data_IF_836024164405
#
_entry.id   IF_836024164405
#
_cell.length_a   1.000
_cell.length_b   1.000
_cell.length_c   1.000
_cell.angle_alpha   90.00
_cell.angle_beta   90.00
_cell.angle_gamma   90.00
#
_symmetry.space_group_name_H-M   'P 1'
#
loop_
_entity.id
_entity.type
_entity.pdbx_description
1 polymer ?
#
# COMPACT_ATOMS: atom_id res chain seq x y z
N UNK A 1 -39.94 -68.51 -27.51
CA UNK A 1 -39.40 -68.77 -26.15
C UNK A 1 -37.97 -68.15 -26.38
N UNK A 2 -36.90 -68.01 -27.41
CA UNK A 2 -35.70 -67.15 -27.74
C UNK A 2 -36.23 -65.72 -28.12
N UNK A 3 -37.35 -65.22 -28.65
CA UNK A 3 -37.81 -63.90 -28.55
C UNK A 3 -37.70 -62.90 -27.44
N UNK A 4 -38.02 -63.53 -26.17
CA UNK A 4 -38.69 -62.57 -25.29
C UNK A 4 -37.28 -62.69 -23.98
N UNK A 5 -36.22 -63.64 -24.37
CA UNK A 5 -35.46 -63.54 -23.50
C UNK A 5 -33.96 -61.99 -24.29
N UNK A 6 -33.96 -62.06 -25.54
CA UNK A 6 -33.68 -61.39 -26.34
C UNK A 6 -34.00 -59.69 -26.10
N UNK A 7 -35.14 -59.47 -25.91
CA UNK A 7 -35.86 -58.35 -25.38
C UNK A 7 -35.63 -57.97 -24.00
N UNK A 8 -35.49 -58.85 -22.93
CA UNK A 8 -35.37 -58.08 -21.45
C UNK A 8 -33.93 -57.91 -21.45
N UNK A 9 -32.88 -58.84 -22.18
CA UNK A 9 -31.49 -58.36 -22.28
C UNK A 9 -31.15 -57.00 -23.25
N UNK A 10 -32.05 -56.50 -24.12
CA UNK A 10 -31.90 -55.05 -24.41
C UNK A 10 -32.26 -54.08 -23.52
N UNK A 11 -33.40 -54.44 -23.00
CA UNK A 11 -34.03 -53.49 -21.95
C UNK A 11 -32.88 -53.37 -20.78
N UNK A 12 -33.11 -54.37 -19.93
CA UNK A 12 -32.06 -54.66 -18.97
C UNK A 12 -30.43 -53.50 -19.32
N UNK A 13 -29.78 -53.58 -20.77
CA UNK A 13 -28.53 -52.78 -20.95
C UNK A 13 -28.76 -51.70 -21.04
N UNK A 14 -30.28 -51.22 -21.40
CA UNK A 14 -30.75 -50.10 -21.71
C UNK A 14 -31.04 -48.87 -20.24
N UNK A 15 -31.46 -50.09 -19.71
CA UNK A 15 -31.56 -49.29 -18.04
C UNK A 15 -30.11 -48.89 -17.59
N UNK A 16 -29.12 -50.09 -17.56
CA UNK A 16 -27.68 -50.07 -16.97
C UNK A 16 -27.35 -48.95 -17.73
N UNK A 17 -27.08 -48.70 -18.79
CA UNK A 17 -26.40 -47.52 -19.71
C UNK A 17 -27.44 -46.22 -18.92
N UNK A 18 -28.88 -45.79 -18.97
CA UNK A 18 -29.41 -44.98 -18.52
C UNK A 18 -28.73 -44.44 -17.00
N UNK A 19 -28.72 -45.51 -16.04
CA UNK A 19 -28.24 -45.60 -14.86
C UNK A 19 -27.08 -45.00 -14.50
N UNK A 20 -26.03 -45.78 -15.04
CA UNK A 20 -24.29 -45.47 -15.62
C UNK A 20 -24.51 -43.45 -16.33
N UNK A 21 -25.08 -43.30 -17.28
CA UNK A 21 -25.41 -41.83 -17.84
C UNK A 21 -25.66 -41.09 -16.28
N UNK A 22 -27.01 -41.23 -15.81
CA UNK A 22 -27.32 -40.74 -14.49
C UNK A 22 -26.17 -40.65 -13.50
N UNK A 23 -25.17 -41.76 -12.70
CA UNK A 23 -24.42 -41.80 -11.79
C UNK A 23 -23.16 -40.82 -12.31
N UNK A 24 -23.01 -40.94 -13.96
CA UNK A 24 -21.73 -40.19 -14.48
C UNK A 24 -21.71 -38.63 -13.79
N UNK A 25 -23.39 -38.02 -14.10
CA UNK A 25 -23.71 -36.88 -14.01
C UNK A 25 -23.81 -36.39 -12.85
N UNK A 26 -24.09 -36.80 -11.65
CA UNK A 26 -24.06 -36.53 -10.15
C UNK A 26 -22.45 -36.84 -9.94
N UNK A 27 -21.54 -37.17 -10.14
CA UNK A 27 -19.92 -36.99 -9.81
C UNK A 27 -19.60 -36.05 -10.39
N UNK A 28 -20.36 -35.88 -12.08
CA UNK A 28 -20.27 -34.39 -12.59
C UNK A 28 -20.13 -33.29 -11.73
N UNK A 29 -21.24 -33.27 -10.60
CA UNK A 29 -22.03 -31.92 -10.10
C UNK A 29 -21.70 -32.21 -9.41
N UNK A 30 -21.69 -33.26 -8.16
CA UNK A 30 -20.41 -33.20 -6.70
C UNK A 30 -18.73 -32.58 -6.78
N UNK A 31 -17.99 -33.20 -8.39
CA UNK A 31 -17.27 -32.46 -8.67
C UNK A 31 -16.85 -31.20 -8.76
N UNK A 32 -17.86 -30.36 -9.32
CA UNK A 32 -18.26 -28.97 -9.88
C UNK A 32 -18.48 -28.45 -8.73
N UNK A 33 -19.38 -28.89 -7.61
CA UNK A 33 -20.08 -28.23 -6.15
C UNK A 33 -18.74 -28.37 -5.59
N UNK A 34 -18.10 -29.31 -5.34
CA UNK A 34 -16.15 -29.39 -4.49
C UNK A 34 -15.55 -28.00 -4.37
N UNK A 35 -15.44 -28.40 -6.44
CA UNK A 35 -14.42 -27.57 -6.74
C UNK A 35 -15.27 -25.66 -6.82
N UNK A 36 -16.20 -25.44 -6.89
CA UNK A 36 -16.67 -24.11 -6.43
C UNK A 36 -16.96 -23.83 -4.85
N UNK A 37 -17.02 -24.77 -3.95
CA UNK A 37 -16.91 -24.82 -2.45
C UNK A 37 -15.14 -24.88 -2.07
N UNK A 38 -14.29 -25.26 -2.77
CA UNK A 38 -13.03 -25.39 -2.64
C UNK A 38 -12.08 -23.61 -2.99
N UNK A 39 -13.10 -23.36 -4.15
CA UNK A 39 -12.63 -22.25 -4.59
C UNK A 39 -13.31 -20.88 -3.66
N UNK A 40 -13.76 -21.77 -2.92
CA UNK A 40 -14.24 -20.01 -1.77
C UNK A 40 -16.19 -19.64 -2.56
N UNK A 41 -16.42 -19.95 -3.80
CA UNK A 41 -17.67 -19.99 -4.50
C UNK A 41 -18.86 -19.63 -3.62
N UNK A 42 -19.05 -19.89 -2.60
CA UNK A 42 -20.41 -19.70 -1.78
C UNK A 42 -20.40 -18.90 -0.82
N UNK A 43 -21.58 -17.91 -0.80
CA UNK A 43 -21.31 -16.84 0.59
C UNK A 43 -21.05 -17.80 1.68
N UNK A 44 -20.37 -16.97 2.65
CA UNK A 44 -20.19 -18.07 4.45
C UNK A 44 -21.73 -18.10 5.26
N UNK A 45 -21.90 -19.17 5.13
CA UNK A 45 -23.45 -19.38 5.80
C UNK A 45 -23.41 -18.92 6.97
N UNK A 46 -21.82 -19.28 7.71
CA UNK A 46 -21.84 -19.22 8.90
C UNK A 46 -21.25 -17.67 9.21
N UNK A 47 -21.74 -17.00 9.95
CA UNK A 47 -21.21 -15.58 10.56
C UNK A 47 -20.47 -16.32 11.67
N UNK A 48 -18.98 -15.40 11.77
CA UNK A 48 -18.41 -15.58 12.57
C UNK A 48 -18.68 -15.75 14.36
N UNK A 49 -18.14 -16.52 15.25
CA UNK A 49 -19.16 -16.28 16.48
C UNK A 49 -18.15 -15.82 17.23
N UNK A 50 -18.57 -14.82 18.88
CA UNK A 50 -17.76 -13.92 19.09
C UNK A 50 -16.62 -14.64 19.80
N UNK A 51 -15.41 -13.97 19.80
CA UNK A 51 -14.56 -13.76 20.37
C UNK A 51 -14.34 -13.20 21.67
N UNK A 52 -14.80 -14.21 22.71
CA UNK A 52 -14.28 -13.64 24.41
C UNK A 52 -12.91 -12.72 25.06
N UNK A 53 -13.35 -11.44 24.89
CA UNK A 53 -11.81 -10.87 25.56
C UNK A 53 -11.88 -9.79 23.67
N UNK A 54 -12.45 -9.86 23.35
CA UNK A 54 -12.26 -8.79 21.93
C UNK A 54 -12.37 -7.32 22.41
N UNK A 55 -13.85 -7.21 22.74
CA UNK A 55 -14.79 -5.91 23.05
C UNK A 55 -13.84 -5.10 24.41
N UNK A 56 -13.21 -6.07 24.98
CA UNK A 56 -12.13 -5.42 26.48
C UNK A 56 -10.78 -5.29 26.01
N UNK A 57 -10.41 -6.09 24.68
CA UNK A 57 -9.09 -6.07 24.52
C UNK A 57 -8.84 -4.35 23.50
N UNK A 58 -9.98 -4.14 22.75
CA UNK A 58 -9.43 -3.19 21.88
C UNK A 58 -9.76 -1.85 22.29
N UNK A 59 -9.62 -0.88 21.40
CA UNK A 59 -9.64 0.74 21.79
C UNK A 59 -9.64 1.56 20.70
N UNK A 60 -10.08 2.45 20.98
CA UNK A 60 -10.00 3.86 19.71
C UNK A 60 -8.89 3.95 19.20
N UNK A 61 -8.78 4.92 18.32
CA UNK A 61 -7.20 5.28 18.07
C UNK A 61 -6.28 6.17 18.96
N UNK A 62 -6.93 6.53 20.05
CA UNK A 62 -6.59 7.21 21.01
C UNK A 62 -5.22 6.10 21.95
N UNK A 63 -5.88 5.25 21.95
CA UNK A 63 -5.15 3.85 22.74
C UNK A 63 -4.06 3.47 22.15
N UNK A 64 -3.35 3.87 20.72
CA UNK A 64 -2.38 3.44 20.10
C UNK A 64 -1.60 4.04 20.56
N UNK A 65 0.06 3.25 21.09
CA UNK A 65 0.70 3.74 21.73
C UNK A 65 2.31 2.70 20.88
N UNK A 66 3.38 3.49 21.13
CA UNK A 66 4.34 3.37 19.82
C UNK A 66 5.54 3.22 21.02
N UNK A 67 6.39 1.93 20.94
CA UNK A 67 7.09 1.09 21.90
C UNK A 67 8.14 2.43 21.79
N UNK A 68 8.92 2.45 22.90
CA UNK A 68 10.30 3.16 23.00
C UNK A 68 11.47 2.76 21.84
N UNK A 69 11.88 3.79 21.50
CA UNK A 69 13.08 3.20 20.59
C UNK A 69 12.53 3.01 19.01
N UNK A 70 11.38 3.13 18.69
CA UNK A 70 10.48 2.98 17.14
C UNK A 70 10.98 4.04 16.12
N UNK A 71 11.57 3.93 15.46
CA UNK A 71 12.03 4.30 14.40
C UNK A 71 11.04 5.05 13.32
N UNK A 72 10.34 3.72 12.78
CA UNK A 72 9.67 3.73 11.54
C UNK A 72 7.98 3.10 11.88
N UNK A 73 7.15 4.30 11.80
CA UNK A 73 5.66 3.53 12.19
C UNK A 73 4.73 3.45 11.04
N UNK A 74 5.03 2.21 10.49
CA UNK A 74 3.47 1.53 9.33
C UNK A 74 2.37 1.34 9.49
N UNK A 75 1.79 2.25 8.39
CA UNK A 75 0.40 1.95 8.75
C UNK A 75 -0.37 1.43 7.29
N UNK A 76 -0.66 0.15 7.14
CA UNK A 76 -1.26 -0.31 6.18
C UNK A 76 -2.38 -0.34 5.69
N UNK A 77 -2.98 -0.28 4.93
CA UNK A 77 -4.34 -0.59 3.88
C UNK A 77 -4.52 -1.65 3.41
N UNK A 78 -5.92 -2.38 3.81
CA UNK A 78 -6.46 -3.59 3.10
C UNK A 78 -6.70 -3.66 2.02
N UNK A 79 -7.05 -2.36 1.49
CA UNK A 79 -7.87 -2.05 -0.10
C UNK A 79 -7.35 -0.60 -0.62
N UNK A 80 -7.01 -0.30 -1.58
CA UNK A 80 -6.60 1.04 -2.12
C UNK A 80 -7.94 1.92 -2.80
N UNK A 81 -9.03 1.50 -2.41
CA UNK A 81 -10.34 2.37 -3.16
C UNK A 81 -11.75 2.36 -1.95
N UNK A 82 -11.51 2.40 -0.44
CA UNK A 82 -11.85 2.87 0.52
C UNK A 82 -11.66 3.97 1.56
N UNK A 83 -13.01 4.70 1.72
CA UNK A 83 -12.77 6.31 2.38
C UNK A 83 -12.16 5.67 3.80
N UNK A 84 -12.13 5.06 4.51
CA UNK A 84 -12.08 5.25 6.19
C UNK A 84 -10.52 4.49 6.28
N UNK A 85 -9.89 3.56 4.74
CA UNK A 85 -8.55 3.44 5.29
C UNK A 85 -7.64 4.50 4.47
N UNK A 86 -7.78 5.79 4.03
CA UNK A 86 -7.52 7.16 3.44
C UNK A 86 -7.56 7.85 4.99
N UNK A 87 -9.12 8.37 5.43
CA UNK A 87 -9.27 8.88 6.92
C UNK A 87 -7.96 8.49 7.83
N UNK A 88 -7.99 7.47 8.31
CA UNK A 88 -7.01 6.41 8.93
C UNK A 88 -5.46 6.99 8.85
N UNK A 89 -5.10 7.38 7.74
CA UNK A 89 -3.53 8.01 7.44
C UNK A 89 -3.71 9.55 8.08
N UNK A 90 -4.45 10.17 8.04
CA UNK A 90 -4.74 11.49 9.04
C UNK A 90 -4.67 11.62 10.37
N UNK A 91 -5.66 10.68 10.87
CA UNK A 91 -6.41 10.47 12.19
C UNK A 91 -5.17 9.37 12.60
N UNK A 92 -4.22 8.98 12.56
CA UNK A 92 -3.03 7.95 12.89
C UNK A 92 -1.76 8.92 12.82
N UNK A 93 -1.66 9.45 11.72
CA UNK A 93 -0.31 10.91 11.76
C UNK A 93 -0.55 11.94 12.62
N UNK A 94 -2.15 12.37 12.93
CA UNK A 94 -2.42 13.37 14.08
C UNK A 94 -1.85 12.80 15.46
N UNK A 95 -1.90 11.74 15.62
CA UNK A 95 -2.46 10.91 17.07
C UNK A 95 -0.95 10.72 16.88
N UNK A 96 -0.06 9.75 16.46
CA UNK A 96 1.63 9.93 16.85
C UNK A 96 2.38 11.83 16.84
N UNK A 97 1.77 12.61 15.48
CA UNK A 97 2.88 13.56 15.90
C UNK A 97 2.52 14.41 17.57
N UNK A 98 0.74 14.21 17.83
CA UNK A 98 0.61 14.40 19.34
C UNK A 98 1.16 13.84 20.49
N UNK A 99 1.62 12.68 20.13
CA UNK A 99 1.88 11.57 21.07
C UNK A 99 3.38 10.83 21.27
N UNK A 100 4.46 11.48 20.06
CA UNK A 100 5.78 10.95 19.73
C UNK A 100 6.48 11.81 19.17
N UNK A 101 7.71 11.85 18.74
CA UNK A 101 8.65 12.34 17.95
C UNK A 101 8.22 12.10 16.24
N UNK A 102 6.92 11.38 16.30
CA UNK A 102 6.92 11.38 14.61
C UNK A 102 6.86 12.81 14.22
N UNK A 103 7.38 13.29 12.90
CA UNK A 103 7.31 14.49 12.21
C UNK A 103 7.10 14.08 10.79
N UNK A 104 7.52 13.18 10.47
CA UNK A 104 7.19 12.99 9.23
C UNK A 104 6.18 11.86 8.81
N UNK A 105 5.60 11.79 7.54
CA UNK A 105 4.46 11.10 6.59
C UNK A 105 5.06 10.66 5.12
N UNK A 106 5.33 9.34 5.05
CA UNK A 106 5.47 9.01 3.40
C UNK A 106 4.34 7.62 3.10
N UNK A 107 4.29 8.22 1.87
CA UNK A 107 3.37 7.61 1.26
C UNK A 107 4.02 6.75 0.25
N UNK A 108 3.07 5.46 -0.01
CA UNK A 108 3.34 4.50 -1.39
C UNK A 108 2.64 5.66 -2.27
N UNK A 109 3.90 6.43 -2.52
CA UNK A 109 3.30 7.86 -3.62
C UNK A 109 4.47 8.20 -4.68
N UNK A 110 4.44 8.52 -5.47
CA UNK A 110 5.56 9.09 -6.06
C UNK A 110 6.68 10.24 -5.52
N UNK A 111 7.88 9.91 -5.28
CA UNK A 111 8.64 10.20 -4.69
C UNK A 111 8.84 12.02 -5.22
N UNK A 112 9.09 11.98 -6.58
CA UNK A 112 9.01 13.43 -7.01
C UNK A 112 7.89 14.36 -6.54
N UNK A 113 6.21 13.78 -6.55
CA UNK A 113 5.20 14.56 -6.43
C UNK A 113 5.27 15.05 -4.92
N UNK A 114 5.73 13.57 -4.01
CA UNK A 114 5.85 14.16 -2.79
C UNK A 114 6.71 15.03 -2.43
N UNK A 115 7.62 14.96 -2.71
CA UNK A 115 8.66 16.35 -2.59
C UNK A 115 8.26 17.99 -3.31
N UNK A 116 7.63 17.55 -4.07
CA UNK A 116 6.75 19.07 -4.69
C UNK A 116 5.50 19.40 -3.61
N UNK A 117 4.81 18.59 -3.23
CA UNK A 117 3.68 19.05 -2.34
C UNK A 117 4.28 19.37 -0.99
N UNK A 118 5.47 18.34 -0.33
CA UNK A 118 6.18 18.69 0.81
C UNK A 118 6.55 20.76 0.64
N UNK A 119 7.03 21.41 -0.69
CA UNK A 119 7.55 22.42 -0.97
C UNK A 119 6.24 23.40 -0.51
N UNK A 120 4.99 22.85 -0.78
CA UNK A 120 3.57 23.68 -0.72
C UNK A 120 3.35 23.30 0.84
N UNK A 121 3.81 22.43 1.60
CA UNK A 121 3.03 21.87 3.09
C UNK A 121 4.22 22.76 4.08
N UNK A 122 5.40 23.11 3.15
CA UNK A 122 6.07 24.25 4.12
C UNK A 122 5.61 25.70 4.03
N UNK A 123 5.03 25.90 3.10
CA UNK A 123 4.41 27.27 2.99
C UNK A 123 4.91 28.07 1.49
N UNK A 124 4.88 27.25 0.72
CA UNK A 124 5.39 27.50 -0.76
C UNK A 124 3.89 27.70 -1.41
N UNK A 125 3.60 28.47 -2.72
CA UNK A 125 2.66 28.79 -3.28
C UNK A 125 2.24 27.04 -3.72
N UNK A 126 1.02 27.11 -4.04
CA UNK A 126 0.12 25.95 -4.90
C UNK A 126 -1.59 26.04 -4.72
N UNK A 127 -1.88 25.36 -5.32
CA UNK A 127 -3.24 24.92 -5.62
C UNK A 127 -3.44 23.53 -4.87
N UNK A 128 -3.93 23.17 -3.93
CA UNK A 128 -4.27 22.52 -2.91
C UNK A 128 -4.80 21.11 -4.29
N UNK A 129 -5.53 21.22 -4.92
CA UNK A 129 -5.92 19.76 -5.86
C UNK A 129 -4.91 19.87 -6.81
N UNK A 130 -4.16 20.44 -7.01
CA UNK A 130 -3.08 20.42 -8.43
C UNK A 130 -2.43 19.41 -7.64
N UNK A 131 -1.81 19.99 -6.20
CA UNK A 131 -1.04 19.32 -5.14
C UNK A 131 -1.34 17.80 -5.19
N UNK A 132 -2.31 17.50 -4.45
CA UNK A 132 -3.10 16.24 -4.16
C UNK A 132 -2.66 15.09 -5.98
N UNK A 133 -2.85 15.95 -6.86
CA UNK A 133 -2.63 14.97 -8.29
C UNK A 133 -1.56 14.54 -8.06
N UNK A 134 -0.08 15.06 -7.50
CA UNK A 134 1.47 15.27 -7.51
C UNK A 134 1.42 13.47 -6.87
N UNK A 135 0.44 13.12 -5.52
CA UNK A 135 0.94 12.10 -5.34
C UNK A 135 0.72 10.80 -6.21
N UNK A 136 1.15 10.86 -7.57
CA UNK A 136 0.46 10.19 -8.48
C UNK A 136 -0.39 9.77 -8.71
N UNK A 137 -0.79 8.41 -8.19
CA UNK A 137 -2.11 7.48 -8.21
C UNK A 137 -3.39 8.23 -7.99
N UNK A 138 -4.48 7.85 -8.96
CA UNK A 138 -5.59 8.45 -9.02
C UNK A 138 -6.28 7.91 -7.85
N UNK A 139 -6.08 7.01 -7.13
CA UNK A 139 -6.60 6.49 -5.81
C UNK A 139 -6.60 7.67 -4.86
N UNK A 140 -5.72 8.16 -4.66
CA UNK A 140 -5.53 9.34 -4.25
C UNK A 140 -5.83 10.86 -4.42
N UNK A 141 -6.54 11.15 -5.18
CA UNK A 141 -7.33 12.42 -5.89
C UNK A 141 -8.83 12.56 -5.30
N UNK A 142 -8.35 12.57 -3.72
CA UNK A 142 -9.63 12.25 -2.87
C UNK A 142 -9.70 13.62 -2.10
N UNK A 143 -10.97 13.59 -0.95
CA UNK A 143 -10.78 14.98 -0.18
C UNK A 143 -10.14 14.37 0.92
N UNK A 144 -10.69 13.32 1.11
CA UNK A 144 -9.47 12.52 2.38
C UNK A 144 -8.31 13.42 2.50
N UNK A 145 -7.38 12.83 1.36
CA UNK A 145 -5.79 12.69 0.91
C UNK A 145 -5.55 14.70 0.64
N UNK A 146 -6.60 15.07 -0.04
CA UNK A 146 -6.32 17.09 0.79
C UNK A 146 -6.48 17.38 2.50
N UNK A 147 -7.46 16.94 2.74
CA UNK A 147 -7.81 17.19 4.19
C UNK A 147 -6.39 16.76 4.87
N UNK A 148 -5.72 15.61 4.40
CA UNK A 148 -4.45 15.01 4.76
C UNK A 148 -3.35 16.56 4.68
N UNK A 149 -2.91 16.70 3.64
CA UNK A 149 -2.21 17.50 2.60
C UNK A 149 -2.03 19.21 3.59
N UNK A 150 -3.44 19.30 3.70
CA UNK A 150 -4.37 20.62 4.28
C UNK A 150 -4.27 20.97 5.41
N UNK A 151 -3.85 19.97 6.09
CA UNK A 151 -3.60 19.38 7.90
C UNK A 151 -2.36 19.76 8.21
N UNK A 152 -1.48 19.29 7.32
CA UNK A 152 -0.24 19.31 7.04
C UNK A 152 0.08 20.85 7.24
N UNK A 153 0.13 21.54 6.14
CA UNK A 153 0.13 23.31 5.72
C UNK A 153 -0.57 23.51 7.25
N UNK A 154 -1.65 23.67 7.38
CA UNK A 154 -2.42 24.27 8.96
C UNK A 154 -1.82 24.22 10.07
N UNK A 155 -1.12 23.05 10.30
CA UNK A 155 -0.26 22.66 11.58
C UNK A 155 1.31 23.35 11.11
N UNK A 156 2.12 23.19 10.33
CA UNK A 156 2.65 23.95 9.87
C UNK A 156 2.91 25.53 10.22
N UNK A 157 2.12 26.62 9.61
CA UNK A 157 1.54 27.42 9.80
C UNK A 157 1.78 28.48 11.28
N UNK A 158 1.59 27.12 11.97
CA UNK A 158 1.53 27.63 13.85
C UNK A 158 2.64 26.54 14.51
N UNK A 159 3.35 25.76 14.03
CA UNK A 159 4.69 25.15 14.70
C UNK A 159 5.77 26.00 14.43
N UNK A 160 6.18 25.36 15.34
CA UNK A 160 7.67 25.83 15.73
C UNK A 160 8.77 25.45 14.47
N UNK A 161 9.69 25.68 13.83
CA UNK A 161 10.62 25.33 12.74
C UNK A 161 11.06 23.74 12.97
N UNK A 162 11.15 23.58 14.29
CA UNK A 162 11.81 22.28 14.75
C UNK A 162 10.90 21.12 14.95
N UNK A 163 9.19 21.43 14.64
CA UNK A 163 8.25 20.46 14.68
C UNK A 163 7.39 20.66 13.79
N UNK A 164 7.91 21.31 12.49
CA UNK A 164 7.03 21.06 11.19
C UNK A 164 7.10 19.63 10.67
N UNK A 165 6.22 19.36 10.08
CA UNK A 165 5.54 18.47 9.59
C UNK A 165 6.40 18.03 8.56
N UNK A 166 6.60 17.01 7.33
CA UNK A 166 6.87 16.78 6.10
C UNK A 166 6.19 15.57 5.44
N UNK A 167 6.20 15.88 4.18
CA UNK A 167 5.89 14.53 3.54
C UNK A 167 6.85 14.44 2.42
N UNK A 168 7.09 12.89 2.69
CA UNK A 168 7.82 12.27 1.20
C UNK A 168 7.17 10.97 0.31
N UNK A 169 7.67 10.82 -0.32
CA UNK A 169 6.65 9.59 -1.23
C UNK A 169 8.05 8.76 -1.49
N UNK A 170 7.44 7.62 -1.22
CA UNK A 170 8.49 6.13 -1.35
C UNK A 170 8.62 5.86 -2.91
N UNK A 171 8.09 5.99 -4.05
CA UNK A 171 7.60 4.90 -4.84
C UNK A 171 8.25 5.71 -5.70
N UNK A 172 8.56 4.58 -7.19
CA UNK A 172 9.82 4.76 -8.33
C UNK A 172 9.04 5.03 -9.53
N UNK A 173 8.04 5.21 -9.83
CA UNK A 173 6.92 4.53 -10.56
C UNK A 173 6.94 5.76 -11.72
N UNK A 174 7.38 6.72 -11.56
CA UNK A 174 6.84 8.08 -12.43
C UNK A 174 8.64 8.63 -12.51
N UNK A 175 8.85 9.62 -13.52
CA UNK A 175 10.04 10.18 -13.81
C UNK A 175 9.72 11.58 -13.91
N UNK A 176 8.19 12.27 -14.23
CA UNK A 176 8.61 13.50 -14.99
C UNK A 176 8.19 14.67 -13.68
N UNK A 177 8.42 14.14 -12.37
CA UNK A 177 8.20 15.26 -11.07
C UNK A 177 9.51 15.32 -10.71
N UNK A 178 10.57 14.28 -10.45
CA UNK A 178 12.21 13.83 -10.10
C UNK A 178 12.86 14.74 -11.69
N UNK A 179 12.05 14.63 -12.81
CA UNK A 179 13.06 15.62 -13.81
C UNK A 179 12.34 17.08 -13.27
N UNK A 180 11.31 17.48 -13.32
CA UNK A 180 10.95 18.73 -12.80
C UNK A 180 12.19 19.26 -11.61
N UNK A 181 12.47 18.57 -10.59
CA UNK A 181 13.16 18.83 -9.58
C UNK A 181 14.58 19.20 -10.02
N UNK A 182 15.01 18.22 -10.92
CA UNK A 182 16.24 18.76 -11.40
C UNK A 182 16.32 19.93 -12.30
N UNK A 183 15.81 20.08 -13.18
CA UNK A 183 15.74 21.43 -13.75
C UNK A 183 15.21 22.11 -12.59
N UNK A 184 14.63 22.47 -12.00
CA UNK A 184 14.56 24.01 -10.98
C UNK A 184 15.95 23.98 -9.86
N UNK A 185 16.49 22.82 -9.73
CA UNK A 185 17.35 22.47 -8.92
C UNK A 185 18.65 23.40 -9.72
N UNK A 186 18.83 23.05 -11.21
CA UNK A 186 19.56 23.57 -12.23
C UNK A 186 19.26 25.67 -12.21
N UNK A 187 18.16 26.00 -12.23
CA UNK A 187 17.83 26.97 -12.28
C UNK A 187 18.39 27.70 -11.39
N UNK A 188 18.12 27.11 -10.65
CA UNK A 188 18.71 27.81 -8.67
C UNK A 188 20.35 27.76 -8.75
N UNK A 189 21.26 27.17 -9.45
CA UNK A 189 22.47 26.96 -9.23
C UNK A 189 23.22 27.94 -10.66
N UNK A 190 22.31 28.08 -11.09
CA UNK A 190 22.96 28.53 -12.76
C UNK A 190 23.43 28.10 -13.95
N UNK A 191 22.84 26.80 -14.20
CA UNK A 191 23.09 25.64 -15.15
C UNK A 191 24.25 26.25 -15.95
N UNK A 192 25.72 25.70 -15.65
CA UNK A 192 26.58 26.39 -16.57
C UNK A 192 26.98 25.02 -16.93
N UNK A 193 27.03 24.13 -16.45
CA UNK A 193 27.20 23.14 -17.32
C UNK A 193 26.16 22.41 -18.08
N UNK A 194 25.02 23.31 -19.04
CA UNK A 194 23.95 23.13 -19.82
C UNK A 194 23.18 21.50 -19.41
N UNK A 195 22.84 20.87 -17.97
CA UNK A 195 22.76 19.77 -17.53
C UNK A 195 21.09 19.99 -18.29
N UNK A 196 19.86 21.17 -18.05
CA UNK A 196 19.00 21.21 -18.17
C UNK A 196 18.48 21.13 -19.31
N UNK A 197 19.51 21.58 -20.83
CA UNK A 197 19.19 21.11 -22.26
C UNK A 197 19.34 19.31 -22.06
N UNK A 198 20.40 18.96 -21.06
CA UNK A 198 20.34 17.27 -21.74
C UNK A 198 19.31 16.45 -20.82
N UNK A 199 18.80 16.99 -20.43
CA UNK A 199 17.60 16.51 -19.41
C UNK A 199 16.70 16.52 -19.96
N UNK A 200 16.15 17.76 -20.66
CA UNK A 200 15.21 17.45 -21.99
C UNK A 200 15.23 17.19 -23.11
N UNK A 201 16.88 16.60 -23.65
CA UNK A 201 17.12 15.54 -24.87
C UNK A 201 16.71 14.37 -24.33
N UNK A 202 16.75 13.64 -22.78
CA UNK A 202 16.91 12.39 -22.48
C UNK A 202 15.32 12.10 -22.41
N UNK A 203 14.80 12.89 -21.28
CA UNK A 203 13.11 12.53 -21.04
C UNK A 203 12.23 13.40 -21.60
N UNK A 204 12.57 13.76 -22.05
CA UNK A 204 11.13 14.84 -23.42
C UNK A 204 10.14 15.75 -22.21
N UNK A 205 9.11 15.47 -22.59
CA UNK A 205 8.04 16.07 -21.86
C UNK A 205 6.87 15.80 -20.88
N UNK A 206 6.77 14.53 -21.26
CA UNK A 206 5.69 13.75 -20.73
C UNK A 206 6.20 12.26 -20.07
N UNK A 207 5.48 11.93 -19.46
CA UNK A 207 5.72 10.38 -18.64
C UNK A 207 6.51 9.56 -19.69
N UNK A 208 6.97 8.69 -19.47
CA UNK A 208 7.60 7.74 -20.16
C UNK A 208 8.10 7.80 -21.19
N UNK A 209 8.86 8.99 -22.08
CA UNK A 209 9.23 9.79 -23.00
C UNK A 209 10.78 9.09 -23.42
N UNK A 210 11.29 8.83 -22.88
CA UNK A 210 12.76 7.85 -22.58
C UNK A 210 13.25 7.39 -23.76
N UNK A 211 14.21 7.19 -24.35
CA UNK A 211 14.62 6.31 -25.78
C UNK A 211 15.14 5.10 -24.81
N UNK A 212 14.58 3.63 -25.13
CA UNK A 212 15.17 2.51 -24.68
C UNK A 212 16.74 1.98 -25.13
N UNK A 213 16.83 2.40 -26.19
CA UNK A 213 18.12 2.48 -27.38
C UNK A 213 19.10 3.56 -26.53
N UNK A 214 18.88 4.25 -25.65
CA UNK A 214 20.09 5.43 -25.10
C UNK A 214 20.18 4.94 -24.00
N UNK A 215 19.54 3.90 -23.10
CA UNK A 215 19.23 3.94 -21.57
C UNK A 215 20.83 4.00 -20.94
N UNK A 216 21.62 2.87 -21.59
CA UNK A 216 22.73 3.04 -20.89
C UNK A 216 23.69 4.43 -21.13
N UNK A 217 23.72 5.37 -21.83
CA UNK A 217 24.25 6.89 -21.83
C UNK A 217 23.38 8.01 -20.80
N UNK A 218 21.83 7.45 -20.45
CA UNK A 218 21.03 8.41 -20.03
C UNK A 218 21.81 7.81 -18.30
N UNK A 219 21.58 6.49 -18.19
CA UNK A 219 22.30 6.00 -17.12
C UNK A 219 23.91 6.78 -16.18
N UNK A 220 24.83 6.44 -17.67
CA UNK A 220 26.04 7.41 -17.18
C UNK A 220 25.66 8.51 -16.67
N UNK A 221 24.75 9.82 -17.96
CA UNK A 221 24.40 10.93 -17.26
C UNK A 221 23.79 10.94 -16.00
N UNK A 222 23.17 10.48 -15.60
CA UNK A 222 22.60 10.65 -14.33
C UNK A 222 24.21 10.39 -13.01
N UNK A 223 24.75 9.40 -13.59
CA UNK A 223 25.92 9.50 -12.66
C UNK A 223 26.63 10.27 -12.51
N UNK A 224 26.69 11.01 -13.37
CA UNK A 224 27.24 12.71 -14.09
C UNK A 224 26.91 13.33 -13.21
N UNK A 225 25.62 13.52 -13.22
CA UNK A 225 24.82 14.28 -12.71
C UNK A 225 25.02 14.52 -10.61
N UNK A 226 24.92 12.94 -10.60
CA UNK A 226 25.15 12.57 -9.33
C UNK A 226 26.62 12.86 -8.34
N UNK A 227 27.64 12.75 -9.08
CA UNK A 227 28.91 13.11 -9.19
C UNK A 227 29.01 14.54 -8.80
N UNK A 228 28.11 15.23 -9.74
CA UNK A 228 28.75 16.68 -10.49
C UNK A 228 27.61 17.56 -8.45
N UNK A 229 27.16 17.09 -8.25
CA UNK A 229 26.08 17.39 -6.87
C UNK A 229 26.83 17.04 -6.17
N UNK A 230 27.84 16.21 -6.27
CA UNK A 230 28.43 15.82 -5.17
C UNK A 230 29.97 16.43 -4.54
N UNK A 231 30.65 16.87 -6.00
CA UNK A 231 31.78 18.07 -6.11
C UNK A 231 31.13 19.07 -5.79
N UNK A 232 30.05 19.66 -5.67
CA UNK A 232 29.74 20.72 -5.73
C UNK A 232 28.66 20.95 -4.64
N UNK A 233 28.53 20.46 -3.97
CA UNK A 233 27.56 20.16 -3.06
C UNK A 233 27.10 21.33 -1.52
N UNK A 234 28.29 21.60 -1.79
CA UNK A 234 28.23 23.34 -0.48
C UNK A 234 27.92 24.20 -1.56
N UNK A 235 28.09 24.70 -2.53
CA UNK A 235 27.90 25.65 -3.60
C UNK A 235 26.15 25.09 -3.46
N UNK A 236 25.78 24.20 -3.92
CA UNK A 236 24.39 23.50 -4.21
C UNK A 236 23.56 23.93 -3.14
N UNK A 237 24.10 23.48 -2.06
CA UNK A 237 23.31 23.97 -0.58
C UNK A 237 23.33 25.04 -0.56
N UNK A 238 24.64 26.30 -0.29
CA UNK A 238 24.27 27.49 -0.74
C UNK A 238 23.42 28.44 -1.35
N UNK A 239 22.63 27.56 -2.37
CA UNK A 239 22.30 28.38 -3.90
C UNK A 239 20.75 27.73 -3.54
N UNK A 240 20.43 26.37 -3.21
CA UNK A 240 19.33 25.96 -3.13
C UNK A 240 18.19 25.73 -1.76
N UNK A 241 19.46 25.21 -0.44
CA UNK A 241 19.26 25.10 0.91
C UNK A 241 19.53 23.61 0.96
N UNK A 242 19.65 23.02 2.35
CA UNK A 242 20.40 22.01 2.37
C UNK A 242 18.92 20.60 2.04
N UNK A 243 17.64 21.27 2.37
CA UNK A 243 16.33 20.14 2.19
C UNK A 243 16.25 20.18 0.49
N UNK A 244 16.21 21.45 -0.24
CA UNK A 244 16.12 20.95 -1.57
C UNK A 244 17.44 20.49 -2.32
N UNK A 245 18.74 20.52 -2.11
CA UNK A 245 20.08 19.52 -2.61
C UNK A 245 19.46 18.10 -2.18
N UNK A 246 19.25 18.08 -1.05
CA UNK A 246 19.07 16.81 -0.43
C UNK A 246 17.88 15.82 -1.36
N UNK A 247 17.18 16.03 -1.65
CA UNK A 247 15.68 15.92 -2.89
C UNK A 247 15.99 16.45 -4.15
N UNK A 248 16.87 17.28 -4.34
CA UNK A 248 17.72 17.50 -6.01
C UNK A 248 18.41 15.92 -6.11
N UNK A 249 19.22 15.62 -5.00
CA UNK A 249 20.50 14.46 -5.50
C UNK A 249 19.53 13.27 -5.18
N UNK A 250 18.52 12.91 -4.67
CA UNK A 250 17.80 11.92 -4.55
C UNK A 250 16.52 12.06 -5.76
N UNK A 251 16.17 13.03 -6.41
CA UNK A 251 15.70 12.99 -7.88
C UNK A 251 16.44 12.35 -8.91
N UNK A 252 17.57 12.71 -9.36
CA UNK A 252 18.49 12.00 -9.60
C UNK A 252 18.89 10.83 -9.65
N UNK A 253 19.05 9.97 -7.81
CA UNK A 253 19.00 8.53 -8.02
C UNK A 253 17.75 7.61 -8.33
N UNK A 254 16.46 8.62 -8.11
CA UNK A 254 15.30 8.05 -8.41
C UNK A 254 14.76 7.98 -9.46
N UNK A 255 15.24 8.68 -10.72
CA UNK A 255 15.13 8.45 -11.81
C UNK A 255 15.75 7.05 -12.37
N UNK A 256 17.24 7.03 -11.96
CA UNK A 256 18.11 5.83 -12.14
C UNK A 256 17.03 4.81 -11.73
N UNK A 257 16.54 4.37 -10.49
CA UNK A 257 15.70 3.49 -10.00
C UNK A 257 14.46 3.60 -10.96
N UNK A 258 13.53 4.23 -11.28
CA UNK A 258 12.65 3.99 -12.51
C UNK A 258 13.48 3.82 -13.67
N UNK A 259 14.07 3.90 -14.55
CA UNK A 259 14.72 3.58 -15.45
C UNK A 259 15.60 1.85 -15.61
N UNK A 260 15.43 1.68 -14.49
CA UNK A 260 16.01 0.14 -13.79
C UNK A 260 14.96 -0.22 -13.48
N UNK A 261 13.73 -0.03 -13.15
CA UNK A 261 12.04 -0.73 -12.93
C UNK A 261 11.79 -0.44 -14.55
N UNK A 262 11.69 0.18 -14.93
CA UNK A 262 11.47 -0.24 -16.47
C UNK A 262 11.58 -1.32 -17.57
N UNK A 263 12.97 -1.29 -17.06
CA UNK A 263 13.59 -2.36 -17.91
C UNK A 263 13.77 -3.82 -17.61
N UNK A 264 12.98 -4.00 -16.11
CA UNK A 264 12.86 -5.53 -15.31
C UNK A 264 11.68 -6.11 -16.04
N UNK A 265 12.00 -7.72 -16.28
CA UNK A 265 10.61 -8.31 -16.99
C UNK A 265 9.25 -8.27 -15.81
N UNK A 266 8.43 -7.71 -16.69
CA UNK A 266 7.50 -7.72 -15.92
C UNK A 266 6.85 -6.47 -14.97
N UNK A 267 7.62 -5.42 -14.64
CA UNK A 267 7.70 -4.54 -13.65
C UNK A 267 8.38 -5.18 -12.73
N UNK A 268 9.32 -5.76 -11.98
CA UNK A 268 9.82 -6.41 -10.92
C UNK A 268 9.16 -6.08 -9.76
N UNK A 269 8.05 -6.17 -8.79
CA UNK A 269 7.53 -6.05 -7.41
C UNK A 269 9.04 -6.30 -6.60
N UNK A 270 9.77 -6.90 -6.84
CA UNK A 270 10.95 -6.93 -5.92
C UNK A 270 11.60 -6.03 -5.74
N UNK A 271 12.41 -5.30 -7.19
CA UNK A 271 12.80 -4.10 -7.23
C UNK A 271 12.39 -3.00 -6.73
N UNK A 272 11.05 -2.73 -7.31
CA UNK A 272 10.23 -1.88 -6.74
C UNK A 272 10.28 -1.93 -5.09
N UNK A 273 10.56 -2.67 -4.57
CA UNK A 273 10.15 -2.65 -3.27
C UNK A 273 11.17 -2.68 -2.30
N UNK A 274 12.21 -2.61 -2.92
CA UNK A 274 13.58 -2.59 -2.30
C UNK A 274 14.33 -1.26 -2.50
N UNK A 275 13.83 -0.48 -3.68
CA UNK A 275 13.97 0.70 -3.74
C UNK A 275 13.12 1.84 -3.15
N UNK A 276 11.70 1.03 -2.93
CA UNK A 276 10.85 1.78 -1.90
C UNK A 276 11.64 1.84 -0.55
N UNK A 277 12.22 0.69 0.27
CA UNK A 277 12.84 0.42 0.83
C UNK A 277 14.35 2.10 0.64
N UNK A 278 14.80 1.74 0.29
CA UNK A 278 16.05 2.63 0.08
C UNK A 278 15.40 4.12 -0.08
N UNK A 279 13.98 4.51 -0.50
CA UNK A 279 13.68 5.85 -0.80
C UNK A 279 12.99 5.97 0.80
N UNK A 280 12.53 4.84 1.65
CA UNK A 280 12.45 4.78 3.04
C UNK A 280 13.51 5.11 4.11
N UNK A 281 15.00 4.42 4.09
CA UNK A 281 15.89 4.89 4.80
C UNK A 281 16.32 5.73 4.28
N UNK A 282 16.64 6.89 3.60
CA UNK A 282 16.78 8.05 2.99
C UNK A 282 15.88 9.79 3.66
N UNK A 283 14.95 9.29 3.73
CA UNK A 283 14.25 10.13 4.76
C UNK A 283 14.16 10.23 6.03
N UNK A 284 14.51 8.58 6.41
CA UNK A 284 14.34 8.21 7.94
C UNK A 284 15.80 8.97 8.51
N UNK A 285 17.09 8.47 7.27
CA UNK A 285 18.19 9.63 7.83
C UNK A 285 18.39 10.56 8.02
N UNK A 286 17.24 11.86 7.31
CA UNK A 286 17.25 12.94 7.02
C UNK A 286 16.33 13.49 8.38
N UNK A 287 15.42 12.87 9.09
CA UNK A 287 14.73 13.30 9.91
C UNK A 287 15.73 13.07 10.78
N UNK A 288 16.09 12.10 11.33
CA UNK A 288 17.20 12.15 12.36
C UNK A 288 18.14 12.88 12.35
N UNK A 289 18.46 12.86 11.58
CA UNK A 289 20.03 13.82 11.27
C UNK A 289 19.71 15.47 11.48
N UNK A 290 18.69 15.99 10.98
CA UNK A 290 18.05 17.37 10.80
C UNK A 290 16.58 17.67 12.03
N UNK A 291 16.27 16.68 11.96
CA UNK A 291 15.00 16.73 12.82
C UNK A 291 14.89 16.42 14.09
N UNK A 292 15.55 15.10 14.41
CA UNK A 292 15.30 14.19 15.78
C UNK A 292 13.88 13.46 15.61
N UNK A 293 13.65 13.23 14.27
CA UNK A 293 12.83 12.92 14.00
C UNK A 293 12.27 11.20 13.68
N UNK A 294 10.89 10.69 14.19
CA UNK A 294 11.03 9.38 13.24
C UNK A 294 9.74 9.60 12.25
N UNK A 295 9.77 8.46 11.16
CA UNK A 295 8.52 8.43 10.27
C UNK A 295 7.87 7.78 10.41
N UNK A 296 6.26 8.27 9.87
CA UNK A 296 5.55 7.44 9.46
C UNK A 296 5.14 7.24 8.31
N UNK A 297 5.17 5.55 7.58
CA UNK A 297 4.72 5.15 6.51
C UNK A 297 3.46 4.56 6.06
N UNK A 298 2.90 4.80 5.23
CA UNK A 298 1.68 4.36 4.87
C UNK A 298 1.86 4.29 3.47
N UNK A 299 1.18 2.50 2.95
CA UNK A 299 1.27 1.91 1.88
C UNK A 299 0.13 0.65 2.19
N UNK A 300 -0.14 -0.34 0.90
CA UNK A 300 -1.00 -1.50 0.99
C UNK A 300 -0.43 -2.59 2.38
N UNK A 301 -0.75 -3.29 3.11
CA UNK A 301 -0.43 -4.02 3.93
C UNK A 301 0.60 -4.62 3.58
N UNK A 302 -0.05 -5.23 2.52
CA UNK A 302 1.25 -6.73 1.86
C UNK A 302 2.95 -5.88 1.55
N UNK A 303 2.58 -4.74 0.92
CA UNK A 303 3.98 -3.41 1.47
C UNK A 303 4.53 -3.88 2.59
N UNK A 304 3.45 -3.53 3.82
CA UNK A 304 4.26 -3.58 5.13
C UNK A 304 4.51 -4.49 6.18
N UNK A 305 4.23 -5.45 5.56
CA UNK A 305 4.10 -7.17 6.38
C UNK A 305 4.92 -7.53 6.68
N UNK A 306 5.59 -7.51 8.14
CA UNK A 306 7.09 -8.25 8.51
C UNK A 306 7.68 -9.41 8.31
N UNK A 307 6.79 -10.04 7.57
CA UNK A 307 6.96 -11.35 6.91
C UNK A 307 6.82 -11.46 5.49
N UNK A 308 7.99 -12.38 4.83
CA UNK A 308 7.12 -12.90 3.42
C UNK A 308 5.89 -13.72 3.06
N UNK A 309 4.69 -12.74 3.51
CA UNK A 309 3.49 -14.09 3.04
C UNK A 309 2.85 -14.55 1.62
N UNK A 310 3.64 -14.16 0.81
CA UNK A 310 3.44 -14.27 -0.79
C UNK A 310 4.77 -15.00 -1.57
N UNK A 311 4.75 -15.67 -2.63
CA UNK A 311 6.10 -16.25 -3.71
C UNK A 311 6.76 -14.69 -3.96
N UNK A 312 6.37 -13.37 -3.14
CA UNK A 312 7.15 -11.80 -3.81
C UNK A 312 8.09 -11.54 -2.33
N UNK A 313 8.71 -11.03 -2.09
CA UNK A 313 9.40 -10.38 -0.75
C UNK A 313 8.95 -8.78 -1.43
N UNK A 314 8.42 -8.27 -0.18
CA UNK A 314 7.88 -6.73 -0.27
C UNK A 314 8.66 -5.77 0.76
N UNK A 315 8.38 -4.55 0.76
CA UNK A 315 9.14 -3.52 1.34
C UNK A 315 9.39 -3.77 3.07
N UNK A 316 8.24 -4.38 3.52
CA UNK A 316 7.81 -4.45 5.26
C UNK A 316 9.10 -5.72 5.69
N UNK A 317 9.33 -6.54 4.84
CA UNK A 317 10.23 -7.58 4.73
C UNK A 317 11.86 -6.65 5.31
N UNK A 318 12.34 -6.26 3.79
CA UNK A 318 12.92 -5.73 4.16
C UNK A 318 14.05 -4.23 5.18
N UNK A 319 12.62 -3.57 5.32
CA UNK A 319 12.26 -2.96 6.88
C UNK A 319 12.53 -3.72 8.19
N UNK A 320 11.57 -4.43 8.10
CA UNK A 320 12.05 -5.77 9.27
C UNK A 320 13.16 -6.17 9.51
N UNK A 321 13.98 -6.73 8.33
CA UNK A 321 15.40 -7.05 8.35
C UNK A 321 16.52 -6.18 8.64
N UNK A 322 16.59 -4.80 8.07
CA UNK A 322 16.95 -3.67 8.68
C UNK A 322 17.08 -2.96 9.90
N UNK A 323 15.57 -2.87 10.38
CA UNK A 323 15.48 -1.78 11.29
C UNK A 323 15.07 -2.32 12.60
N UNK A 324 15.26 -4.54 13.03
CA UNK A 324 14.17 -4.54 13.90
C UNK A 324 12.99 -4.60 14.43
N UNK A 325 13.14 -4.34 15.80
CA UNK A 325 12.36 -4.22 17.27
C UNK A 325 11.79 -2.40 16.81
N UNK A 326 12.72 -1.89 15.88
CA UNK A 326 12.44 0.04 15.80
C UNK A 326 11.34 0.10 14.74
N UNK A 327 11.24 -1.29 14.09
CA UNK A 327 10.48 -1.32 13.08
C UNK A 327 8.60 -1.51 13.39
N UNK A 328 7.98 -0.65 13.65
CA UNK A 328 6.36 -1.38 14.34
C UNK A 328 5.27 -0.68 13.06
N UNK A 329 4.34 -2.21 13.32
CA UNK A 329 3.53 -2.38 11.99
C UNK A 329 1.94 -2.46 13.04
N UNK A 330 1.24 -1.73 11.72
CA UNK A 330 -0.58 -1.40 12.61
C UNK A 330 -0.58 -1.60 10.92
N UNK A 331 -1.41 -2.89 10.95
CA UNK A 331 -2.08 -3.56 9.50
C UNK A 331 -3.58 -3.27 9.86
N UNK A 332 -4.39 -3.23 8.70
CA UNK A 332 -5.71 -2.74 8.42
C UNK A 332 -6.70 -4.24 8.01
N UNK A 333 -7.62 -4.24 8.77
CA UNK A 333 -8.44 -5.68 7.84
C UNK A 333 -10.16 -4.47 7.84
N UNK A 334 -11.11 -5.42 7.06
CA UNK A 334 -12.54 -4.81 7.03
C UNK A 334 -13.14 -6.05 6.78
N UNK A 335 -14.48 -6.27 7.84
CA UNK A 335 -15.12 -7.41 7.42
C UNK A 335 -16.20 -7.65 6.15
N UNK A 336 -16.68 -6.01 5.97
CA UNK A 336 -16.89 -5.88 4.38
C UNK A 336 -16.24 -4.33 3.63
N UNK A 337 -16.47 -4.60 2.66
CA UNK A 337 -16.50 -3.38 1.97
C UNK A 337 -17.08 -3.43 0.51
N UNK A 338 -17.48 -2.18 0.30
CA UNK A 338 -17.68 -1.65 -1.45
C UNK A 338 -16.60 -0.32 -1.88
N UNK A 339 -15.93 -1.52 -2.56
CA UNK A 339 -14.67 -1.21 -2.82
C UNK A 339 -14.70 -0.43 -4.20
N UNK A 340 -13.97 0.78 -4.22
CA UNK A 340 -13.72 1.62 -5.63
C UNK A 340 -12.06 1.06 -6.25
N UNK A 341 -12.78 0.55 -7.20
CA UNK A 341 -12.02 -0.25 -7.90
C UNK A 341 -11.97 -0.51 -9.56
N UNK A 342 -10.13 -0.55 -10.45
CA UNK A 342 -9.99 -0.57 -11.50
C UNK A 342 -10.86 -2.41 -11.95
N UNK A 343 -11.95 -2.38 -12.66
CA UNK A 343 -11.76 -3.80 -13.11
C UNK A 343 -10.97 -3.43 -14.81
N UNK A 344 -10.76 -5.05 -14.93
CA UNK A 344 -10.03 -5.27 -16.01
C UNK A 344 -10.30 -4.68 -17.67
N UNK A 345 -11.23 -4.36 -17.68
CA UNK A 345 -11.70 -3.70 -19.11
C UNK A 345 -11.98 -2.08 -18.66
N UNK A 346 -11.09 -2.02 -18.21
CA UNK A 346 -10.47 -0.31 -17.79
C UNK A 346 -12.25 0.31 -17.31
N UNK A 347 -11.79 1.84 -16.73
CA UNK A 347 -12.99 2.28 -15.72
C UNK A 347 -12.91 1.99 -14.20
N UNK A 348 -13.47 2.59 -13.28
CA UNK A 348 -13.63 2.50 -11.80
C UNK A 348 -15.07 1.53 -11.47
N UNK A 349 -15.34 0.34 -10.73
CA UNK A 349 -16.09 0.27 -10.44
C UNK A 349 -16.60 -0.54 -8.96
N UNK A 350 -17.70 -0.69 -8.19
CA UNK A 350 -17.86 -0.87 -6.95
C UNK A 350 -17.50 -2.01 -7.00
N UNK A 351 -16.99 -2.81 -6.14
CA UNK A 351 -17.26 -4.07 -5.52
C UNK A 351 -17.39 -4.39 -4.72
N UNK A 352 -18.42 -5.28 -4.12
CA UNK A 352 -18.85 -5.37 -2.57
C UNK A 352 -17.97 -6.79 -2.67
N UNK A 353 -17.55 -7.04 -1.49
CA UNK A 353 -17.28 -8.29 -1.04
C UNK A 353 -16.81 -8.23 0.48
N UNK A 354 -17.26 -9.49 1.16
CA UNK A 354 -16.83 -9.75 2.48
C UNK A 354 -15.01 -10.74 2.71
N UNK A 355 -14.60 -9.59 3.46
CA UNK A 355 -13.07 -10.52 3.95
C UNK A 355 -13.34 -12.04 4.52
N UNK A 356 -14.38 -12.69 5.35
CA UNK A 356 -14.67 -13.23 6.38
C UNK A 356 -13.82 -13.26 7.63
N UNK A 357 -12.91 -12.10 8.00
CA UNK A 357 -12.34 -11.95 8.92
C UNK A 357 -13.00 -11.59 9.93
N UNK A 358 -12.45 -12.76 11.36
CA UNK A 358 -13.52 -12.51 12.33
C UNK A 358 -13.39 -12.02 13.14
N UNK A 359 -12.12 -11.48 13.46
CA UNK A 359 -11.44 -10.63 14.35
C UNK A 359 -12.39 -8.59 13.76
N UNK A 360 -12.25 -8.43 12.38
CA UNK A 360 -13.17 -7.25 11.60
C UNK A 360 -14.82 -7.43 12.13
N UNK A 361 -15.33 -8.75 11.76
CA UNK A 361 -16.33 -9.05 12.04
C UNK A 361 -17.13 -8.65 14.29
N UNK A 362 -15.74 -8.88 15.21
CA UNK A 362 -16.06 -8.63 16.13
C UNK A 362 -17.08 -6.84 16.62
N UNK A 363 -16.53 -5.95 15.50
CA UNK A 363 -16.54 -4.63 15.53
C UNK A 363 -18.10 -4.13 15.59
N UNK A 364 -18.81 -5.36 14.63
CA UNK A 364 -20.09 -4.66 14.60
C UNK A 364 -20.90 -4.64 15.92
N UNK A 365 -20.67 -5.22 16.74
CA UNK A 365 -21.09 -5.24 18.20
C UNK A 365 -20.91 -4.10 19.11
N UNK A 366 -19.74 -3.24 18.49
CA UNK A 366 -19.18 -1.86 19.27
C UNK A 366 -19.68 -1.11 18.67
N UNK A 367 -19.62 0.45 19.76
CA UNK A 367 -20.24 1.46 19.19
C UNK A 367 -19.63 2.24 18.07
N UNK A 368 -18.16 1.93 17.56
CA UNK A 368 -17.84 2.66 16.41
C UNK A 368 -17.63 1.19 15.23
N UNK A 369 -17.28 2.47 14.20
CA UNK A 369 -16.84 0.99 13.34
C UNK A 369 -15.59 0.58 12.84
N UNK A 370 -14.76 1.52 13.70
CA UNK A 370 -13.15 0.98 13.82
C UNK A 370 -12.85 0.85 15.10
N UNK A 371 -11.85 0.20 15.47
CA UNK A 371 -10.76 -0.51 16.49
C UNK A 371 -9.88 -0.81 16.59
N UNK A 372 -8.92 -0.65 17.26
CA UNK A 372 -7.65 -0.86 17.40
C UNK A 372 -7.35 -2.05 18.44
N UNK A 373 -6.11 -2.80 18.06
CA UNK A 373 -5.34 -3.77 18.63
C UNK A 373 -4.27 -3.74 18.74
N UNK A 374 -3.55 -3.76 20.18
CA UNK A 374 -2.09 -3.70 20.39
C UNK A 374 -1.72 -5.36 20.67
N UNK A 375 -1.18 -6.08 19.33
CA UNK A 375 -0.95 -7.59 20.10
C UNK A 375 -0.30 -8.33 21.33
N UNK A 376 0.66 -7.57 21.48
CA UNK A 376 1.53 -7.22 22.82
C UNK A 376 0.60 -7.28 23.99
N UNK A 377 -0.44 -6.95 24.39
CA UNK A 377 -1.29 -6.68 25.43
C UNK A 377 -2.00 -7.45 25.26
N UNK A 378 -2.09 -8.39 24.32
CA UNK A 378 -3.28 -9.99 24.02
C UNK A 378 -2.97 -11.03 25.15
N UNK A 379 -3.28 -11.16 25.84
CA UNK A 379 -2.94 -12.56 26.70
C UNK A 379 -3.20 -14.02 25.52
N UNK A 380 -1.89 -14.57 25.85
CA UNK A 380 -1.77 -15.62 24.60
C UNK A 380 -2.69 -16.62 24.96
N UNK A 381 -3.02 -17.45 26.49
CA UNK A 381 -3.67 -18.16 26.61
C UNK A 381 -5.00 -17.79 26.45
N UNK A 382 -5.69 -16.76 26.34
CA UNK A 382 -7.02 -16.30 26.52
C UNK A 382 -7.69 -16.77 24.92
N UNK A 383 -8.66 -16.54 24.59
CA UNK A 383 -9.95 -16.92 23.25
C UNK A 383 -9.03 -16.18 22.06
N UNK A 384 -8.87 -15.04 22.53
CA UNK A 384 -8.23 -13.94 21.73
C UNK A 384 -6.92 -14.11 20.94
N UNK A 385 -6.28 -14.67 21.87
CA UNK A 385 -4.70 -14.40 22.15
C UNK A 385 -4.24 -15.93 21.50
N UNK A 386 -5.68 -16.78 21.49
CA UNK A 386 -5.14 -18.16 20.21
C UNK A 386 -6.00 -17.94 18.67
N UNK A 387 -6.97 -16.91 18.52
CA UNK A 387 -7.08 -16.43 17.60
C UNK A 387 -5.97 -15.53 16.48
N UNK A 388 -5.13 -14.52 17.25
CA UNK A 388 -4.75 -13.86 17.04
C UNK A 388 -3.28 -14.64 16.47
N UNK A 389 -3.34 -16.08 17.07
CA UNK A 389 -1.99 -16.59 16.48
C UNK A 389 -2.03 -18.07 15.80
N UNK A 390 -3.29 -17.65 15.02
CA UNK A 390 -3.99 -18.87 14.36
C UNK A 390 -4.41 -18.38 12.95
N UNK A 391 -3.72 -19.03 11.83
CA UNK A 391 -4.71 -18.77 10.94
C UNK A 391 -5.83 -17.97 10.12
N UNK A 392 -5.73 -16.51 9.91
CA UNK A 392 -7.55 -15.86 10.14
C UNK A 392 -7.28 -15.68 8.43
N UNK A 393 -8.89 -15.43 8.26
CA UNK A 393 -9.01 -14.81 6.83
C UNK A 393 -8.72 -13.50 7.01
N UNK A 394 -8.48 -12.64 6.33
CA UNK A 394 -7.74 -11.60 5.69
C UNK A 394 -8.00 -11.10 4.47
N UNK A 395 -8.71 -9.71 4.06
CA UNK A 395 -8.90 -9.19 3.13
C UNK A 395 -7.63 -8.42 2.31
N UNK A 396 -7.20 -8.91 0.93
CA UNK A 396 -6.59 -7.90 0.35
C UNK A 396 -7.31 -7.99 -1.23
N UNK A 397 -6.78 -6.77 -1.49
CA UNK A 397 -7.61 -6.23 -2.50
C UNK A 397 -6.45 -4.99 -2.85
N UNK A 398 -6.01 -5.53 -3.82
CA UNK A 398 -5.10 -4.28 -4.75
C UNK A 398 -5.95 -3.58 -5.39
N UNK A 399 -5.64 -2.57 -6.90
CA UNK A 399 -5.90 -1.94 -7.54
C UNK A 399 -6.57 -1.73 -8.58
N UNK A 400 -6.86 -3.04 -8.71
CA UNK A 400 -7.38 -3.94 -10.31
C UNK A 400 -8.23 -5.33 -9.18
N UNK A 401 -9.38 -5.70 -10.05
CA UNK A 401 -10.13 -6.60 -10.35
C UNK A 401 -10.58 -7.35 -11.49
N UNK A 402 -11.00 -8.85 -11.46
CA UNK A 402 -12.17 -9.04 -12.33
C UNK A 402 -13.29 -9.92 -11.74
N UNK A 403 -14.05 -10.01 -12.78
CA UNK A 403 -15.58 -10.23 -12.24
C UNK A 403 -15.86 -11.61 -10.73
N UNK A 404 -14.59 -12.59 -11.41
CA UNK A 404 -14.54 -13.40 -10.26
C UNK A 404 -14.48 -13.32 -9.27
N UNK A 405 -13.78 -12.03 -8.67
CA UNK A 405 -13.59 -11.80 -7.21
C UNK A 405 -14.58 -11.90 -6.68
N UNK A 406 -16.16 -11.74 -7.32
CA UNK A 406 -17.35 -11.50 -6.72
C UNK A 406 -18.28 -13.32 -6.52
N UNK A 407 -17.06 -14.28 -6.79
CA UNK A 407 -17.42 -15.67 -6.94
C UNK A 407 -16.23 -16.32 -6.17
N UNK A 408 -15.07 -16.09 -6.15
CA UNK A 408 -14.00 -16.80 -5.67
C UNK A 408 -13.01 -15.84 -4.72
N UNK A 409 -13.18 -16.37 -3.49
CA UNK A 409 -12.91 -15.52 -2.12
C UNK A 409 -11.59 -15.55 -2.25
N UNK A 410 -10.64 -16.78 -2.83
CA UNK A 410 -9.18 -17.12 -3.13
C UNK A 410 -8.70 -15.79 -3.17
N UNK A 411 -9.32 -14.95 -4.47
CA UNK A 411 -8.66 -13.73 -5.14
C UNK A 411 -8.97 -12.77 -4.22
N UNK A 412 -9.72 -12.59 -3.26
CA UNK A 412 -9.17 -11.42 -2.58
C UNK A 412 -9.21 -11.54 -1.33
N UNK A 413 -9.00 -12.62 -0.30
CA UNK A 413 -8.87 -13.09 0.77
C UNK A 413 -7.52 -14.35 0.96
N UNK A 414 -6.84 -13.47 2.34
CA UNK A 414 -5.36 -14.19 1.94
C UNK A 414 -5.58 -15.06 3.71
N UNK A 415 -4.93 -16.02 3.92
CA UNK A 415 -4.76 -16.81 5.30
C UNK A 415 -3.91 -16.68 5.49
N UNK A 416 -3.44 -15.20 6.67
CA UNK A 416 -2.12 -15.15 7.59
C UNK A 416 -3.01 -15.72 9.45
N UNK A 417 -1.39 -15.51 9.85
CA UNK A 417 -1.23 -15.66 11.45
C UNK A 417 -1.25 -14.15 11.78
N UNK A 418 -2.05 -13.41 12.05
CA UNK A 418 -2.10 -11.61 12.51
C UNK A 418 -0.60 -11.42 12.87
N UNK A 419 -0.43 -11.76 13.89
CA UNK A 419 0.88 -11.38 14.92
C UNK A 419 2.24 -11.80 14.36
N UNK A 420 1.95 -12.45 13.35
CA UNK A 420 3.60 -12.42 12.87
C UNK A 420 3.24 -11.93 11.26
N UNK A 421 2.68 -10.84 11.17
CA UNK A 421 2.33 -9.76 9.77
C UNK A 421 2.47 -8.90 10.53
N UNK A 422 2.19 -8.28 12.05
CA UNK A 422 1.68 -6.97 12.21
C UNK A 422 1.68 -6.93 13.66
N UNK A 423 2.66 -6.07 14.12
CA UNK A 423 2.58 -5.70 15.82
C UNK A 423 1.20 -5.24 16.41
N UNK A 424 0.30 -4.94 15.88
CA UNK A 424 -0.92 -4.26 15.87
C UNK A 424 -2.15 -4.04 14.62
N UNK A 425 -3.36 -4.32 15.11
CA UNK A 425 -4.52 -4.03 14.03
C UNK A 425 -5.71 -2.93 13.69
N UNK A 426 -5.93 -2.35 13.42
CA UNK A 426 -7.15 -1.29 13.10
C UNK A 426 -7.99 -2.51 12.41
N UNK A 427 -9.12 -2.49 13.09
CA UNK A 427 -10.33 -3.68 12.31
C UNK A 427 -11.51 -2.52 11.90
N UNK A 428 -11.94 -2.83 11.05
CA UNK A 428 -13.01 -2.02 10.14
C UNK A 428 -14.13 -2.80 9.91
N UNK A 429 -15.64 -2.46 10.66
CA UNK A 429 -16.29 -3.58 9.84
C UNK A 429 -17.44 -3.27 9.10
N UNK A 430 -17.57 -2.40 8.23
CA UNK A 430 -17.88 -1.93 7.26
C UNK A 430 -17.05 -0.90 6.57
N UNK A 431 -16.02 -1.06 5.45
CA UNK A 431 -15.41 -0.03 4.73
C UNK A 431 -16.23 0.51 3.35
N UNK A 432 -16.62 1.67 2.87
CA UNK A 432 -17.15 1.95 2.02
C UNK A 432 -16.07 2.86 1.22
N UNK A 433 -17.08 3.29 0.09
CA UNK A 433 -16.20 3.58 -1.71
C UNK A 433 -15.39 4.81 -1.57
N UNK A 434 -13.64 5.30 -1.94
CA UNK A 434 -13.80 6.51 -2.06
C UNK A 434 -14.21 7.50 -3.35
N UNK A 435 -14.34 8.70 -3.13
CA UNK A 435 -14.99 9.62 -4.37
C UNK A 435 -13.29 10.06 -4.68
N UNK A 436 -13.00 9.43 -6.48
CA UNK A 436 -11.93 9.84 -6.81
C UNK A 436 -12.28 11.40 -7.92
N UNK A 437 -11.77 12.22 -7.58
CA UNK A 437 -11.47 13.72 -8.24
C UNK A 437 -11.45 13.15 -9.90
N UNK A 438 -12.28 13.56 -11.02
CA UNK A 438 -11.61 13.97 -12.35
C UNK A 438 -10.42 14.23 -12.57
#
# INVERSE_FOLDING_TARGET
MKNKVTEKNVTEKKEKKKKNKWIGRIISIAVIIGALIYLGAFPTVFKPGKIDGFAEAVTDLSGIQIPEGTRIVALGEATHGNKEFQELKLDVFKHLVETTNVRAFMLEGDMGGCALINEYVQGGEGDLKEMVKLLGYKIYRTDQMAELISWMREYNEKAAEGDKVRIYGMDIQYDTRCIKILKKGYEKIGDTSGYSAKIDQWFGQEEDQYEPSKLNEILDFLKELESDAQEHGEEYKKAMGTEAYETFVRAAINLEYYLHYRETENFSHKYRDEMMKNNVSWALEIEEREHNGALMISCHNDHMSQIQATAFTFLGVFLQEEYGDAYFTIGTDYYVTDDNIHGLKGGRDILHVCSDDKLAYQVKSLPKNQYYLDFSKVNADSKLGKVIRSKVSMGSLGERYNSLYKFVKKLHQLKHVPIEKYDAMIFVYQATPIEVWE
#
